data_IF_384185166492
#
_entry.id   IF_384185166492
#
_cell.length_a   1.000
_cell.length_b   1.000
_cell.length_c   1.000
_cell.angle_alpha   90.00
_cell.angle_beta   90.00
_cell.angle_gamma   90.00
#
_symmetry.space_group_name_H-M   'P 1'
#
loop_
_entity.id
_entity.type
_entity.pdbx_description
1 polymer ?
#
# COMPACT_ATOMS: atom_id res chain seq x y z
N UNK A 1 21.19 -19.26 -20.13
CA UNK A 1 21.80 -17.95 -20.37
C UNK A 1 22.78 -17.90 -19.45
N UNK A 2 24.79 -17.36 -19.72
CA UNK A 2 25.36 -17.21 -18.60
C UNK A 2 25.04 -15.76 -17.87
N UNK A 3 25.43 -16.06 -16.42
CA UNK A 3 25.30 -14.69 -15.86
C UNK A 3 26.18 -13.72 -16.25
N UNK A 4 25.91 -12.32 -15.90
CA UNK A 4 26.90 -11.11 -16.69
C UNK A 4 27.90 -11.15 -15.81
N UNK A 5 28.38 -11.30 -14.70
CA UNK A 5 29.41 -11.73 -13.73
C UNK A 5 30.03 -12.82 -13.81
N UNK A 6 30.10 -13.81 -15.05
CA UNK A 6 30.53 -14.54 -15.71
C UNK A 6 31.51 -14.35 -17.19
N UNK A 7 30.59 -14.00 -17.69
CA UNK A 7 31.25 -12.51 -19.19
C UNK A 7 32.27 -12.36 -19.17
N UNK A 8 33.15 -12.39 -19.91
CA UNK A 8 34.39 -11.53 -20.44
C UNK A 8 33.98 -10.31 -21.04
N UNK A 9 34.63 -9.20 -20.95
CA UNK A 9 34.60 -7.74 -21.41
C UNK A 9 33.99 -7.97 -23.08
N UNK A 10 34.54 -8.60 -23.76
CA UNK A 10 34.00 -8.74 -25.36
C UNK A 10 33.01 -9.90 -25.54
N UNK A 11 32.31 -10.42 -24.01
CA UNK A 11 31.21 -11.59 -24.21
C UNK A 11 30.17 -10.19 -23.74
N UNK A 12 30.53 -9.40 -23.17
CA UNK A 12 29.72 -7.92 -22.63
C UNK A 12 28.71 -7.22 -23.39
N UNK A 13 29.99 -6.84 -24.26
CA UNK A 13 30.13 -5.81 -25.51
C UNK A 13 29.59 -6.42 -26.58
N UNK A 14 29.56 -7.81 -27.05
CA UNK A 14 28.61 -7.96 -28.09
C UNK A 14 26.80 -7.94 -27.65
N UNK A 15 26.96 -8.58 -26.18
CA UNK A 15 25.42 -8.59 -25.85
C UNK A 15 25.10 -7.17 -25.49
N UNK A 16 25.46 -6.22 -24.82
CA UNK A 16 25.22 -4.60 -25.34
C UNK A 16 24.78 -4.76 -26.93
N UNK A 17 25.77 -4.63 -27.58
CA UNK A 17 24.97 -4.12 -29.19
C UNK A 17 23.75 -5.21 -29.37
N UNK A 18 23.69 -6.62 -28.97
CA UNK A 18 22.21 -7.31 -29.38
C UNK A 18 21.35 -6.40 -28.75
N UNK A 19 21.20 -6.38 -26.87
CA UNK A 19 20.32 -5.62 -26.27
C UNK A 19 19.96 -4.59 -27.00
N UNK A 20 21.14 -3.53 -27.11
CA UNK A 20 20.56 -2.24 -27.73
C UNK A 20 19.98 -2.52 -28.71
N UNK A 21 20.37 -3.21 -29.77
CA UNK A 21 19.67 -3.15 -30.99
C UNK A 21 18.12 -3.09 -30.69
N UNK A 22 17.70 -4.62 -29.82
CA UNK A 22 16.54 -5.12 -29.86
C UNK A 22 15.76 -3.74 -28.78
N UNK A 23 16.18 -3.37 -28.15
CA UNK A 23 15.41 -2.08 -27.18
C UNK A 23 15.10 -0.96 -28.41
N UNK A 24 15.94 -0.61 -29.23
CA UNK A 24 15.72 0.42 -30.03
C UNK A 24 14.33 0.26 -31.15
N UNK A 25 14.78 -1.43 -31.42
CA UNK A 25 13.46 -1.71 -32.24
C UNK A 25 12.31 -1.90 -31.53
N UNK A 26 12.04 -1.74 -30.09
CA UNK A 26 11.31 -1.83 -29.28
C UNK A 26 10.55 -0.02 -29.04
N UNK A 27 11.67 0.59 -28.97
CA UNK A 27 11.58 1.94 -28.88
C UNK A 27 10.54 2.45 -29.82
N UNK A 28 11.44 2.37 -31.21
CA UNK A 28 10.67 2.78 -31.96
C UNK A 28 8.76 2.32 -32.92
N UNK A 29 8.39 1.58 -31.64
CA UNK A 29 7.11 1.08 -31.60
C UNK A 29 6.61 2.31 -31.61
N UNK A 30 6.78 3.22 -30.49
CA UNK A 30 5.93 4.22 -30.23
C UNK A 30 5.14 3.54 -29.20
N UNK A 31 5.50 2.98 -28.29
CA UNK A 31 4.34 2.48 -27.05
C UNK A 31 3.90 3.50 -25.96
N UNK A 32 2.83 3.38 -25.62
CA UNK A 32 2.46 4.08 -24.29
C UNK A 32 1.77 3.33 -23.54
N UNK A 33 2.46 2.87 -22.60
CA UNK A 33 1.92 1.98 -21.66
C UNK A 33 2.22 2.40 -20.54
N UNK A 34 1.78 1.86 -19.28
CA UNK A 34 1.53 2.48 -18.01
C UNK A 34 1.61 1.28 -16.39
N UNK A 35 2.47 1.15 -16.45
CA UNK A 35 2.92 0.23 -14.81
C UNK A 35 2.92 0.66 -13.73
N UNK A 36 2.74 2.63 -13.80
CA UNK A 36 3.22 2.88 -12.57
C UNK A 36 2.04 3.12 -11.25
N UNK A 37 0.79 2.67 -11.35
CA UNK A 37 -0.21 2.67 -10.21
C UNK A 37 -0.65 1.92 -10.20
N UNK A 38 -0.92 1.16 -9.22
CA UNK A 38 -1.69 -0.37 -8.91
C UNK A 38 -3.30 0.59 -9.00
N UNK A 39 -4.33 0.30 -9.85
CA UNK A 39 -5.70 0.76 -9.94
C UNK A 39 -6.11 -0.50 -10.34
N UNK A 40 -7.28 -0.61 -9.90
CA UNK A 40 -8.49 -1.95 -10.41
C UNK A 40 -8.06 -1.67 -12.00
N UNK A 41 -8.35 -2.78 -12.47
CA UNK A 41 -8.93 -2.66 -14.04
C UNK A 41 -10.10 -2.82 -14.34
N UNK A 42 -10.28 -2.47 -15.51
CA UNK A 42 -12.36 -2.09 -15.64
C UNK A 42 -12.85 -3.52 -15.81
N UNK A 43 -12.03 -4.19 -16.05
CA UNK A 43 -13.18 -5.63 -15.88
C UNK A 43 -13.53 -5.61 -14.06
N UNK A 44 -12.83 -5.49 -13.19
CA UNK A 44 -12.84 -5.79 -12.30
C UNK A 44 -13.92 -4.68 -11.52
N UNK A 45 -13.68 -3.33 -11.91
CA UNK A 45 -15.23 -2.20 -11.90
C UNK A 45 -16.19 -2.84 -12.46
N UNK A 46 -16.59 -3.74 -13.67
CA UNK A 46 -17.29 -4.17 -14.09
C UNK A 46 -17.73 -4.97 -13.15
N UNK A 47 -17.39 -5.99 -12.84
CA UNK A 47 -17.83 -7.38 -11.91
C UNK A 47 -18.34 -6.60 -10.67
N UNK A 48 -18.44 -5.30 -10.11
CA UNK A 48 -19.05 -4.86 -8.90
C UNK A 48 -20.04 -3.75 -9.38
N UNK A 49 -20.03 -3.58 -10.70
CA UNK A 49 -21.31 -2.69 -11.00
C UNK A 49 -22.59 -2.76 -10.53
N UNK A 50 -23.12 -3.78 -9.97
CA UNK A 50 -24.46 -3.96 -9.12
C UNK A 50 -24.23 -3.18 -7.76
N UNK A 51 -23.12 -2.94 -7.58
CA UNK A 51 -23.41 -1.55 -6.29
C UNK A 51 -24.10 -0.35 -6.60
N UNK A 52 -24.42 0.01 -8.17
CA UNK A 52 -25.03 1.25 -8.43
C UNK A 52 -26.19 1.24 -8.11
N UNK A 53 -26.97 -0.05 -8.59
CA UNK A 53 -28.42 -0.48 -8.49
C UNK A 53 -28.91 -1.11 -7.04
N UNK A 54 -28.01 -0.92 -6.34
CA UNK A 54 -28.78 -1.41 -4.69
C UNK A 54 -29.52 -0.88 -3.78
N UNK A 55 -29.86 0.45 -3.92
CA UNK A 55 -30.65 1.29 -3.29
C UNK A 55 -31.22 2.32 -4.84
N UNK A 56 -32.72 1.45 -4.86
CA UNK A 56 -33.80 2.10 -5.52
C UNK A 56 -35.00 2.88 -5.42
N UNK A 57 -35.44 2.29 -4.01
CA UNK A 57 -36.29 3.29 -3.64
C UNK A 57 -35.84 3.91 -2.03
N UNK A 58 -36.99 4.90 -1.79
CA UNK A 58 -37.12 5.69 -0.28
C UNK A 58 -37.01 5.10 0.78
N UNK A 59 -37.20 3.49 1.31
CA UNK A 59 -37.45 2.68 1.97
C UNK A 59 -36.09 1.62 1.90
N UNK A 60 -35.27 2.02 0.81
CA UNK A 60 -33.85 1.41 0.46
C UNK A 60 -32.91 1.90 1.39
N UNK A 61 -33.30 3.31 1.73
CA UNK A 61 -32.22 4.10 2.62
C UNK A 61 -32.12 4.00 4.01
N UNK A 62 -32.81 3.27 4.45
CA UNK A 62 -33.05 3.06 5.85
C UNK A 62 -31.97 1.59 6.07
N UNK A 63 -31.41 2.69 7.82
CA UNK A 63 -30.30 1.66 8.10
C UNK A 63 -30.45 1.23 9.47
N UNK A 64 -31.20 -0.10 10.49
CA UNK A 64 -31.25 0.00 11.74
C UNK A 64 -32.19 1.13 12.38
N UNK A 65 -33.33 1.78 11.59
CA UNK A 65 -34.01 3.17 12.05
C UNK A 65 -33.04 4.24 11.57
N UNK A 66 -32.14 4.99 11.04
CA UNK A 66 -31.69 5.55 10.80
C UNK A 66 -31.98 6.14 9.37
N UNK A 67 -32.45 7.26 8.85
CA UNK A 67 -32.66 7.78 7.20
C UNK A 67 -31.14 8.16 6.90
N UNK A 68 -30.86 7.30 5.86
CA UNK A 68 -29.19 7.59 5.90
C UNK A 68 -29.12 8.98 4.45
N UNK A 69 -30.30 8.97 4.04
CA UNK A 69 -30.50 10.67 3.64
C UNK A 69 -30.49 11.98 4.35
N UNK A 70 -30.19 11.63 5.77
CA UNK A 70 -30.42 12.78 6.92
C UNK A 70 -29.23 13.40 7.42
N UNK A 71 -28.63 14.08 7.86
CA UNK A 71 -28.04 14.41 8.85
C UNK A 71 -27.57 13.60 9.93
N UNK A 72 -26.34 13.11 10.64
CA UNK A 72 -26.41 12.36 12.05
C UNK A 72 -25.00 11.51 11.53
N UNK A 73 -25.08 10.41 12.41
CA UNK A 73 -24.16 9.49 12.37
C UNK A 73 -23.01 9.83 12.32
N UNK A 74 -21.74 10.72 12.53
CA UNK A 74 -20.82 10.85 12.52
C UNK A 74 -19.66 9.99 11.96
N UNK A 75 -19.78 8.81 13.23
CA UNK A 75 -18.96 7.37 13.38
C UNK A 75 -19.01 6.77 12.33
N UNK A 76 -20.34 6.85 11.09
CA UNK A 76 -21.09 6.20 10.23
C UNK A 76 -22.13 5.31 10.74
N UNK A 77 -22.67 4.81 9.49
CA UNK A 77 -24.17 4.26 10.00
C UNK A 77 -23.36 2.84 10.88
N UNK A 78 -24.89 2.91 11.68
CA UNK A 78 -24.65 0.83 12.73
C UNK A 78 -24.25 0.06 11.60
N UNK A 79 -24.99 -0.58 10.22
CA UNK A 79 -24.14 -1.57 9.54
C UNK A 79 -22.89 -1.09 8.99
N UNK A 80 -22.73 0.18 8.74
CA UNK A 80 -21.36 -0.11 7.97
C UNK A 80 -19.90 -0.13 9.06
N UNK A 81 -20.14 -0.09 10.27
CA UNK A 81 -19.20 0.03 11.48
C UNK A 81 -19.22 -1.15 12.02
N UNK A 82 -20.69 -2.18 11.52
CA UNK A 82 -20.13 -3.52 11.80
C UNK A 82 -19.69 -4.51 10.43
N UNK A 83 -20.05 -3.64 9.73
CA UNK A 83 -19.38 -4.38 8.53
C UNK A 83 -17.42 -4.52 8.34
N UNK A 84 -17.06 -3.30 8.61
CA UNK A 84 -15.89 -3.15 9.02
C UNK A 84 -15.12 -4.08 10.39
N UNK A 85 -16.06 -3.81 11.40
CA UNK A 85 -15.47 -4.52 12.42
C UNK A 85 -15.50 -5.94 11.85
N UNK A 86 -16.29 -6.87 10.78
CA UNK A 86 -16.43 -7.98 10.69
C UNK A 86 -14.86 -8.22 9.76
N UNK A 87 -15.05 -7.30 9.15
CA UNK A 87 -14.01 -7.19 8.31
C UNK A 87 -12.61 -7.16 8.61
N UNK A 88 -12.12 -6.31 9.40
CA UNK A 88 -11.15 -6.66 10.56
C UNK A 88 -10.94 -7.03 11.60
N UNK A 89 -11.84 -8.23 12.11
CA UNK A 89 -11.98 -8.55 13.17
C UNK A 89 -12.21 -7.55 14.68
N UNK A 90 -12.54 -6.91 14.60
CA UNK A 90 -12.35 -5.75 15.53
C UNK A 90 -13.92 -5.68 16.38
N UNK A 91 -14.53 -5.14 16.89
CA UNK A 91 -15.30 -4.45 17.47
C UNK A 91 -16.05 -2.99 16.92
N UNK A 92 -17.26 -3.19 16.75
CA UNK A 92 -18.37 -2.15 15.92
C UNK A 92 -17.86 -0.76 16.90
N UNK A 93 -17.91 -0.40 17.80
CA UNK A 93 -17.40 0.50 18.96
C UNK A 93 -16.15 1.10 18.49
N UNK A 94 -15.19 0.54 17.73
CA UNK A 94 -13.47 0.84 17.73
C UNK A 94 -13.67 1.37 16.30
N UNK A 95 -14.80 1.64 15.29
CA UNK A 95 -14.82 1.56 14.13
C UNK A 95 -15.01 3.18 13.85
N UNK A 96 -14.62 4.11 13.35
CA UNK A 96 -15.34 5.20 12.47
C UNK A 96 -15.26 4.81 11.18
N UNK A 97 -16.28 5.44 10.21
CA UNK A 97 -16.47 4.81 8.68
C UNK A 97 -15.73 6.28 8.12
N UNK A 98 -15.11 6.47 7.01
CA UNK A 98 -14.60 7.47 6.34
C UNK A 98 -15.12 7.95 4.89
N UNK A 99 -14.57 8.40 3.88
CA UNK A 99 -15.15 8.66 2.75
C UNK A 99 -14.19 7.69 1.79
N UNK A 100 -14.12 8.17 0.40
CA UNK A 100 -13.71 6.82 -0.58
C UNK A 100 -12.39 6.60 -0.02
N UNK A 101 -11.28 7.50 0.39
CA UNK A 101 -10.10 6.76 0.92
C UNK A 101 -9.39 7.24 2.15
N UNK A 102 -9.24 5.74 2.37
CA UNK A 102 -8.17 5.95 4.13
C UNK A 102 -7.25 6.70 4.05
N UNK A 103 -6.13 7.31 2.95
CA UNK A 103 -5.59 8.20 3.23
C UNK A 103 -5.30 8.97 3.69
N UNK A 104 -7.12 9.81 3.29
CA UNK A 104 -7.60 10.86 3.81
C UNK A 104 -7.95 11.23 4.75
N UNK A 105 -8.43 10.09 5.72
CA UNK A 105 -8.20 9.83 7.03
C UNK A 105 -6.69 9.95 7.90
N UNK A 106 -5.66 9.14 7.47
CA UNK A 106 -4.55 8.84 7.90
C UNK A 106 -3.66 10.21 7.49
N UNK A 107 -4.22 11.03 6.64
CA UNK A 107 -3.79 12.24 7.24
C UNK A 107 -4.39 13.12 7.98
N UNK A 108 -5.66 13.26 7.80
CA UNK A 108 -6.61 13.93 9.08
C UNK A 108 -6.04 13.36 10.65
N UNK A 109 -5.63 12.13 10.70
CA UNK A 109 -4.99 12.05 12.16
C UNK A 109 -3.90 12.56 12.11
N UNK A 110 -2.70 12.49 11.28
CA UNK A 110 -1.37 13.50 11.41
C UNK A 110 -1.92 14.80 11.91
N UNK A 111 -2.70 15.30 10.88
CA UNK A 111 -3.17 16.50 10.92
C UNK A 111 -3.77 16.95 12.66
N UNK A 112 -4.53 16.17 13.03
CA UNK A 112 -5.03 16.18 13.75
C UNK A 112 -4.00 16.33 15.63
N UNK A 113 -2.89 15.03 15.23
CA UNK A 113 -1.73 15.03 16.12
C UNK A 113 -0.81 16.17 16.23
N UNK A 114 -0.48 17.22 14.69
CA UNK A 114 -0.19 18.42 14.54
C UNK A 114 -0.97 19.66 15.25
N UNK A 115 -1.84 19.66 15.16
CA UNK A 115 -3.00 21.16 15.53
C UNK A 115 -2.90 20.75 16.97
N UNK A 116 -3.71 19.26 17.43
CA UNK A 116 -4.29 19.51 18.88
C UNK A 116 -3.48 18.29 19.37
N UNK A 117 -2.61 17.30 19.01
CA UNK A 117 -2.25 16.37 19.99
C UNK A 117 -3.18 15.11 19.66
N UNK A 118 -3.08 14.01 19.95
CA UNK A 118 -3.47 12.96 20.10
C UNK A 118 -3.72 12.27 21.26
N UNK A 119 -4.62 11.86 21.83
CA UNK A 119 -5.13 11.32 23.10
C UNK A 119 -4.33 11.70 23.95
N UNK A 120 -3.04 10.78 24.58
CA UNK A 120 -2.14 11.00 25.22
C UNK A 120 -0.89 12.44 24.74
N UNK A 121 -0.97 12.99 23.69
CA UNK A 121 0.28 14.13 23.81
C UNK A 121 -0.10 15.05 24.75
N UNK A 122 1.26 15.12 25.60
CA UNK A 122 1.01 16.38 26.67
C UNK A 122 1.55 17.84 25.57
N UNK A 123 1.48 17.95 24.50
CA UNK A 123 0.91 18.93 23.46
C UNK A 123 0.60 18.85 22.33
N UNK A 124 0.34 19.43 21.09
CA UNK A 124 0.30 19.56 19.88
C UNK A 124 1.73 19.60 19.04
N UNK A 125 1.59 18.30 18.77
CA UNK A 125 3.22 17.96 17.62
C UNK A 125 3.95 19.49 16.66
N UNK A 126 2.97 20.45 16.51
CA UNK A 126 3.38 21.42 16.11
C UNK A 126 4.14 22.54 17.22
N UNK A 127 4.46 22.21 18.04
CA UNK A 127 5.06 22.77 19.82
C UNK A 127 6.02 21.74 19.91
N UNK A 128 6.17 20.40 19.16
CA UNK A 128 7.75 19.68 19.82
C UNK A 128 8.66 20.66 18.83
N UNK A 129 9.89 20.36 19.39
CA UNK A 129 11.25 21.01 19.00
C UNK A 129 11.48 20.03 17.42
N UNK A 130 11.06 18.65 17.66
CA UNK A 130 11.35 17.89 16.74
C UNK A 130 10.06 16.14 16.35
N UNK A 131 9.86 16.15 14.96
CA UNK A 131 9.03 15.62 14.80
C UNK A 131 9.79 14.08 14.53
N UNK A 132 9.69 13.10 14.43
CA UNK A 132 10.17 12.17 13.95
C UNK A 132 9.29 11.58 13.63
N UNK A 133 9.27 10.11 11.97
CA UNK A 133 8.37 9.43 11.62
C UNK A 133 9.00 8.08 11.25
N UNK A 134 8.64 6.89 11.71
CA UNK A 134 10.01 5.45 11.19
C UNK A 134 9.28 5.52 9.82
N UNK A 135 9.98 5.45 9.17
CA UNK A 135 9.58 4.65 7.45
C UNK A 135 10.05 3.59 7.26
N UNK A 136 9.31 2.23 7.23
CA UNK A 136 9.88 0.93 6.53
C UNK A 136 10.23 1.29 5.24
N UNK A 137 11.07 1.26 4.76
CA UNK A 137 11.16 1.65 3.28
C UNK A 137 12.32 0.26 2.47
N UNK A 138 11.93 0.02 1.16
CA UNK A 138 10.86 0.02 0.39
C UNK A 138 9.35 0.23 0.78
N UNK A 139 8.70 1.11 0.48
CA UNK A 139 7.03 1.62 1.29
C UNK A 139 6.58 2.45 0.51
N UNK A 140 5.33 2.54 1.12
CA UNK A 140 4.29 3.61 0.01
C UNK A 140 4.53 5.24 0.22
N UNK A 141 4.97 5.81 -0.91
CA UNK A 141 5.29 6.78 -1.49
C UNK A 141 4.51 8.08 -0.69
N UNK A 142 2.93 7.94 -0.27
CA UNK A 142 2.13 8.43 0.39
C UNK A 142 2.22 9.18 1.16
N UNK A 143 2.82 7.57 2.72
CA UNK A 143 2.64 8.05 3.56
C UNK A 143 3.84 8.82 4.17
N UNK A 144 5.00 8.59 3.48
CA UNK A 144 6.29 9.81 3.28
C UNK A 144 5.70 11.27 3.09
N UNK A 145 5.44 11.20 1.52
CA UNK A 145 4.41 12.36 1.44
C UNK A 145 3.92 13.44 2.35
N UNK A 146 3.18 12.75 3.27
CA UNK A 146 2.45 13.31 4.67
C UNK A 146 3.23 13.36 5.45
N UNK A 147 4.27 12.94 5.65
CA UNK A 147 5.23 13.02 6.79
C UNK A 147 6.42 14.27 6.17
N UNK A 148 6.89 14.05 5.28
CA UNK A 148 7.42 15.38 4.19
C UNK A 148 6.66 16.84 4.53
N UNK A 149 5.32 16.75 4.52
CA UNK A 149 4.07 17.43 4.04
C UNK A 149 3.94 18.53 5.55
N UNK A 150 4.27 17.67 6.62
CA UNK A 150 4.47 18.28 8.33
C UNK A 150 5.13 18.55 8.61
N UNK A 151 6.69 18.62 7.52
CA UNK A 151 7.69 19.15 8.08
C UNK A 151 8.75 17.85 9.26
N UNK A 152 7.95 16.40 9.42
CA UNK A 152 8.61 15.59 10.18
C UNK A 152 9.97 15.23 9.56
N UNK A 153 10.93 14.88 10.26
CA UNK A 153 11.87 14.07 9.89
C UNK A 153 11.45 12.20 9.47
N UNK A 154 12.17 12.27 7.96
CA UNK A 154 11.61 10.87 7.85
C UNK A 154 12.48 9.39 8.09
N UNK A 155 12.55 8.68 9.14
CA UNK A 155 13.65 7.77 9.89
C UNK A 155 13.05 6.44 8.21
N UNK A 156 14.00 6.07 7.15
CA UNK A 156 13.74 4.73 7.38
C UNK A 156 14.23 3.48 7.58
N UNK A 157 13.53 2.44 7.85
CA UNK A 157 14.02 1.41 8.73
C UNK A 157 13.82 0.27 7.40
N UNK A 158 14.92 -0.55 7.40
CA UNK A 158 14.99 -1.22 6.30
C UNK A 158 13.70 -2.64 6.29
N UNK A 159 13.37 -3.27 5.27
CA UNK A 159 12.20 -3.46 5.12
C UNK A 159 13.13 -5.21 5.07
N UNK A 160 12.02 -6.62 6.06
CA UNK A 160 12.83 -8.23 5.53
C UNK A 160 11.86 -8.69 5.08
N UNK A 161 11.95 -10.13 4.68
CA UNK A 161 11.05 -11.36 4.40
C UNK A 161 9.76 -11.30 5.60
N UNK A 162 9.57 -11.01 6.71
CA UNK A 162 8.75 -10.42 7.71
C UNK A 162 8.46 -9.35 8.47
N UNK A 163 8.92 -8.21 7.61
CA UNK A 163 8.07 -7.06 7.91
C UNK A 163 9.16 -6.23 8.03
N UNK A 164 9.52 -4.75 8.91
CA UNK A 164 10.27 -3.78 9.22
C UNK A 164 10.97 -4.93 10.01
N UNK A 165 12.66 -3.81 9.67
CA UNK A 165 13.57 -4.78 10.79
C UNK A 165 13.19 -4.14 12.44
N UNK A 166 12.67 -5.16 13.73
CA UNK A 166 12.14 -4.51 14.33
C UNK A 166 12.96 -4.73 14.90
N UNK A 167 14.58 -4.56 15.36
CA UNK A 167 15.49 -4.38 16.47
C UNK A 167 15.64 -3.09 16.03
N UNK A 168 15.69 -2.68 15.10
CA UNK A 168 15.66 -0.88 14.81
C UNK A 168 14.50 -0.65 15.18
N UNK A 169 13.20 -0.90 15.17
CA UNK A 169 12.32 0.03 15.83
C UNK A 169 12.03 0.21 17.13
N UNK A 170 12.59 -1.20 17.92
CA UNK A 170 12.56 -1.13 19.05
C UNK A 170 13.85 -0.02 19.85
N UNK A 171 14.99 -0.01 18.98
CA UNK A 171 15.84 0.80 19.25
C UNK A 171 15.53 2.22 19.43
N UNK A 172 14.77 2.39 17.89
CA UNK A 172 14.52 3.97 17.64
C UNK A 172 13.42 4.87 18.42
N UNK A 173 12.13 3.92 18.97
CA UNK A 173 10.88 4.37 19.53
C UNK A 173 11.71 4.43 21.25
N UNK A 174 13.00 4.69 21.57
CA UNK A 174 13.38 5.01 22.95
C UNK A 174 13.52 6.36 22.56
N UNK A 175 13.82 7.26 21.70
CA UNK A 175 13.55 8.35 21.37
C UNK A 175 12.20 8.87 21.38
N UNK A 176 11.91 9.85 22.35
CA UNK A 176 10.77 10.48 22.62
C UNK A 176 10.47 11.77 21.27
N UNK A 177 11.28 11.99 20.69
CA UNK A 177 11.37 12.84 19.30
C UNK A 177 10.12 11.46 18.44
N UNK A 178 10.63 10.37 18.02
CA UNK A 178 9.49 9.53 17.36
C UNK A 178 8.27 9.44 17.41
N UNK A 179 7.50 9.75 16.93
CA UNK A 179 5.70 9.93 17.26
C UNK A 179 5.57 8.84 16.33
N UNK A 180 5.04 8.33 15.48
CA UNK A 180 4.77 7.44 14.61
C UNK A 180 5.85 6.35 13.66
N UNK A 181 4.86 5.44 13.25
CA UNK A 181 5.68 4.75 12.51
C UNK A 181 4.49 4.56 11.25
N UNK A 182 4.90 4.47 9.70
CA UNK A 182 3.88 3.75 9.12
C UNK A 182 3.98 2.09 8.64
N UNK A 183 3.03 1.97 8.38
CA UNK A 183 3.24 0.03 8.06
C UNK A 183 1.83 0.02 6.93
N UNK A 184 2.15 -1.19 6.22
CA UNK A 184 1.30 -1.66 5.27
C UNK A 184 1.14 -3.47 5.76
N UNK A 185 0.76 -3.74 6.76
CA UNK A 185 1.37 -5.32 7.08
C UNK A 185 1.06 -6.59 6.28
N UNK A 186 0.00 -6.56 5.67
CA UNK A 186 -0.44 -7.36 4.61
C UNK A 186 -0.01 -7.02 2.94
N UNK A 187 0.31 -7.66 2.30
CA UNK A 187 0.82 -7.62 0.85
C UNK A 187 1.44 -6.14 0.86
N UNK A 188 2.30 -5.88 1.78
CA UNK A 188 3.00 -4.45 1.62
C UNK A 188 3.25 -3.88 0.44
N UNK A 189 3.04 -2.76 0.01
CA UNK A 189 3.83 -1.97 -1.18
C UNK A 189 5.14 -1.02 -0.88
N UNK A 190 6.00 -1.15 -1.55
CA UNK A 190 5.71 -2.16 -2.82
C UNK A 190 5.94 -4.10 -2.54
N UNK A 191 6.65 -4.17 -1.40
CA UNK A 191 7.21 -5.46 -1.45
C UNK A 191 6.31 -6.49 -1.50
N UNK A 192 5.10 -6.49 -1.47
CA UNK A 192 4.13 -7.84 -1.31
C UNK A 192 4.23 -8.61 -0.48
N UNK A 193 4.76 -8.83 0.96
CA UNK A 193 5.42 -9.58 1.72
C UNK A 193 4.26 -9.39 2.78
N UNK A 194 3.27 -10.20 3.95
CA UNK A 194 3.22 -10.09 4.53
C UNK A 194 3.49 -10.29 6.02
N UNK A 195 3.45 -9.53 6.96
CA UNK A 195 3.97 -9.24 8.28
C UNK A 195 4.02 -10.78 9.33
N UNK A 196 4.70 -11.16 9.82
CA UNK A 196 4.97 -12.34 10.64
C UNK A 196 4.06 -12.29 11.81
N UNK A 197 3.27 -12.93 12.46
CA UNK A 197 2.99 -13.12 13.52
C UNK A 197 4.06 -12.89 14.60
N UNK A 198 5.36 -13.43 14.85
CA UNK A 198 6.50 -12.66 15.77
C UNK A 198 6.12 -10.75 15.36
N UNK A 199 6.62 -10.37 13.85
CA UNK A 199 7.03 -9.18 13.89
C UNK A 199 5.53 -8.19 14.63
N UNK A 200 4.31 -8.71 14.50
CA UNK A 200 2.81 -8.44 14.97
C UNK A 200 2.74 -8.47 16.43
N UNK A 201 3.03 -9.34 16.73
CA UNK A 201 3.67 -9.22 18.39
C UNK A 201 4.39 -8.11 18.52
N UNK A 202 5.85 -8.21 18.27
CA UNK A 202 6.91 -7.44 18.80
C UNK A 202 5.99 -5.57 18.36
N UNK A 203 5.60 -5.23 16.92
CA UNK A 203 4.47 -4.32 17.61
C UNK A 203 3.55 -3.78 18.26
N UNK A 204 2.83 -4.53 18.77
CA UNK A 204 1.54 -4.80 19.93
C UNK A 204 2.67 -4.41 21.52
N UNK A 205 3.82 -5.07 21.70
CA UNK A 205 4.69 -4.33 22.66
C UNK A 205 5.81 -3.87 22.85
N UNK A 206 5.87 -2.74 21.77
CA UNK A 206 6.70 -1.65 21.16
C UNK A 206 6.83 -1.11 22.83
N UNK A 207 7.48 -0.31 23.48
CA UNK A 207 7.96 0.36 24.43
C UNK A 207 8.20 1.63 24.38
N UNK A 208 7.33 2.43 23.40
CA UNK A 208 7.63 4.15 22.77
C UNK A 208 7.95 4.74 24.31
N UNK A 209 8.92 5.86 24.11
CA UNK A 209 9.21 7.04 24.95
C UNK A 209 8.07 7.79 25.21
N UNK A 210 7.80 8.06 23.53
CA UNK A 210 6.70 9.27 23.47
C UNK A 210 5.41 8.51 23.88
N UNK A 211 4.67 9.35 25.00
CA UNK A 211 3.25 8.49 25.34
C UNK A 211 2.27 8.63 24.25
N UNK A 212 2.50 9.26 23.20
CA UNK A 212 1.82 9.82 22.20
C UNK A 212 2.33 9.12 20.85
N UNK A 213 2.70 8.18 20.59
CA UNK A 213 3.56 7.33 19.59
C UNK A 213 2.43 6.72 19.04
N UNK A 214 2.18 6.89 17.55
CA UNK A 214 1.13 6.48 16.81
C UNK A 214 1.57 5.10 15.81
N UNK A 215 0.77 3.90 15.89
CA UNK A 215 1.39 2.81 14.82
C UNK A 215 0.44 2.81 13.63
N UNK A 216 0.27 4.08 12.52
CA UNK A 216 -0.10 3.65 11.17
C UNK A 216 -0.74 2.43 10.64
N UNK A 217 -1.19 2.00 10.79
CA UNK A 217 -1.62 0.25 10.39
C UNK A 217 -2.65 0.00 9.02
N UNK A 218 -1.52 0.84 7.81
CA UNK A 218 -2.60 0.42 6.77
C UNK A 218 -2.61 -0.54 6.31
N UNK A 219 -3.83 -1.01 6.52
CA UNK A 219 -4.68 -2.41 6.15
C UNK A 219 -5.23 -2.65 4.76
N UNK A 220 -4.86 -1.76 3.79
CA UNK A 220 -4.91 -1.57 2.58
C UNK A 220 -5.63 -2.70 1.45
N UNK A 221 -4.98 -4.05 1.78
CA UNK A 221 -4.62 -5.41 1.31
C UNK A 221 -5.43 -6.97 2.08
N UNK A 222 -5.83 -6.03 3.08
CA UNK A 222 -6.14 -7.28 3.70
C UNK A 222 -7.11 -8.53 2.91
N UNK A 223 -7.41 -8.47 2.49
CA UNK A 223 -8.75 -9.22 1.60
C UNK A 223 -8.03 -9.65 -0.25
N UNK A 224 -7.03 -9.44 -0.21
CA UNK A 224 -6.41 -9.08 -1.79
C UNK A 224 -5.48 -10.29 -1.70
N UNK A 225 -5.59 -11.50 -1.70
CA UNK A 225 -5.21 -12.82 -2.30
C UNK A 225 -5.70 -12.74 -4.15
N UNK A 226 -4.75 -13.43 -5.03
CA UNK A 226 -4.84 -13.51 -5.71
C UNK A 226 -4.12 -14.91 -6.21
N UNK A 227 -3.68 -15.49 -5.65
CA UNK A 227 -3.17 -16.75 -5.67
C UNK A 227 -3.28 -17.23 -4.07
N UNK A 228 -3.90 -18.84 -4.38
CA UNK A 228 -4.27 -19.19 -2.89
C UNK A 228 -5.93 -19.06 -2.58
N UNK A 229 -5.86 -19.69 -1.12
CA UNK A 229 -6.91 -19.03 -0.12
C UNK A 229 -6.46 -17.47 1.10
N UNK A 230 -7.74 -17.40 1.20
CA UNK A 230 -7.35 -16.50 2.01
C UNK A 230 -6.51 -16.62 3.32
N UNK A 231 -5.39 -15.42 3.79
CA UNK A 231 -5.00 -15.35 4.99
C UNK A 231 -5.12 -15.31 5.79
N UNK A 232 -5.89 -15.60 7.09
CA UNK A 232 -6.16 -14.88 7.88
C UNK A 232 -4.63 -14.50 8.63
N UNK A 233 -5.40 -13.00 9.27
CA UNK A 233 -4.26 -12.08 9.82
C UNK A 233 -4.18 -11.29 10.97
N UNK A 234 -3.70 -11.16 11.71
CA UNK A 234 -3.75 -10.87 13.53
C UNK A 234 -4.77 -9.82 13.85
N UNK A 235 -5.26 -9.40 14.66
CA UNK A 235 -6.02 -7.99 14.99
C UNK A 235 -5.00 -7.76 15.98
N UNK A 236 -4.30 -6.65 15.10
CA UNK A 236 -3.11 -5.57 15.99
C UNK A 236 -4.37 -4.94 17.24
N UNK A 237 -5.34 -4.50 17.26
CA UNK A 237 -6.09 -3.78 18.46
C UNK A 237 -6.38 -4.75 19.63
N UNK A 238 -6.78 -6.17 19.36
CA UNK A 238 -6.68 -6.89 20.47
C UNK A 238 -5.45 -7.11 20.91
N UNK A 239 -4.12 -7.34 20.38
CA UNK A 239 -3.12 -7.46 20.68
C UNK A 239 -2.34 -6.35 21.84
N UNK A 240 -2.78 -5.39 20.92
CA UNK A 240 -2.35 -3.55 21.86
C UNK A 240 -3.01 -4.11 23.07
N UNK A 241 -4.56 -4.29 23.00
CA UNK A 241 -5.18 -4.04 24.16
C UNK A 241 -4.64 -5.54 25.08
N UNK A 242 -4.18 -6.62 25.00
CA UNK A 242 -3.41 -7.62 25.83
C UNK A 242 -1.94 -7.29 26.08
N UNK A 243 -1.07 -6.52 25.59
CA UNK A 243 -0.40 -5.81 25.95
C UNK A 243 -0.36 -4.85 26.81
N UNK A 244 -1.86 -4.16 27.13
CA UNK A 244 -2.00 -2.80 27.93
C UNK A 244 -1.99 -1.46 26.93
N UNK A 245 -1.71 -1.15 25.92
CA UNK A 245 -1.19 -0.38 25.14
C UNK A 245 -2.47 -0.41 24.07
N UNK A 246 -4.06 -0.39 24.22
CA UNK A 246 -4.96 -0.43 23.35
C UNK A 246 -5.33 1.24 22.50
N UNK A 247 -4.20 2.17 22.77
CA UNK A 247 -4.46 3.09 22.20
C UNK A 247 -3.28 3.67 21.03
N UNK A 248 -2.30 3.17 21.22
CA UNK A 248 -1.55 3.05 20.13
C UNK A 248 -1.49 2.85 18.88
N UNK A 249 -2.47 2.45 18.12
CA UNK A 249 -2.62 1.58 16.72
C UNK A 249 -3.57 2.46 16.19
N UNK A 250 -3.75 2.69 15.31
CA UNK A 250 -4.68 3.76 14.41
C UNK A 250 -4.19 2.58 12.91
N UNK A 251 -5.75 1.48 12.91
CA UNK A 251 -5.72 0.64 11.51
C UNK A 251 -6.42 1.56 10.39
N UNK A 252 -6.45 1.44 9.37
CA UNK A 252 -7.03 1.82 7.97
C UNK A 252 -7.27 0.47 7.12
N UNK A 253 -8.54 0.95 6.68
CA UNK A 253 -9.14 0.31 4.85
C UNK A 253 -9.82 0.97 4.46
N UNK A 254 -9.78 0.56 3.22
CA UNK A 254 -10.94 0.73 1.95
C UNK A 254 -11.39 0.26 1.20
N UNK A 255 -12.59 0.15 1.09
CA UNK A 255 -13.28 -0.62 -0.37
C UNK A 255 -12.52 -0.27 -1.82
N UNK A 256 -11.27 0.96 -1.84
CA UNK A 256 -10.56 1.72 -3.07
C UNK A 256 -10.69 0.48 -3.92
N UNK A 257 -9.80 -0.90 -3.31
CA UNK A 257 -9.73 -1.72 -4.58
C UNK A 257 -10.43 -3.11 -4.22
N UNK A 258 -11.86 -2.93 -4.02
CA UNK A 258 -12.87 -3.90 -3.79
C UNK A 258 -13.83 -3.75 -4.64
N UNK A 259 -14.57 -2.49 -4.45
CA UNK A 259 -15.23 -1.81 -5.48
C UNK A 259 -14.95 -0.28 -6.38
N UNK A 260 -15.74 0.51 -6.41
CA UNK A 260 -14.94 1.59 -7.13
C UNK A 260 -14.38 2.41 -6.05
N UNK A 261 -12.48 2.56 -6.73
CA UNK A 261 -11.95 3.77 -6.39
C UNK A 261 -12.69 4.85 -6.39
N UNK A 262 -12.94 5.40 -6.95
CA UNK A 262 -13.67 6.92 -6.92
C UNK A 262 -14.85 7.11 -6.09
N UNK A 263 -15.56 5.95 -5.43
CA UNK A 263 -16.54 6.01 -4.68
C UNK A 263 -16.77 5.04 -3.55
N UNK A 264 -16.27 4.80 -3.28
CA UNK A 264 -15.88 3.77 -1.49
C UNK A 264 -16.08 4.29 -0.98
N UNK A 265 -15.86 3.57 0.44
CA UNK A 265 -15.79 3.79 1.73
C UNK A 265 -14.45 3.41 2.45
N UNK A 266 -14.22 4.06 3.25
CA UNK A 266 -12.78 3.48 4.49
C UNK A 266 -13.41 3.62 5.62
N UNK A 267 -12.44 3.01 6.33
CA UNK A 267 -12.38 3.21 7.98
C UNK A 267 -10.93 3.59 8.62
N UNK A 268 -11.16 4.26 9.51
CA UNK A 268 -10.38 4.04 10.77
C UNK A 268 -10.47 2.88 12.15
N UNK A 269 -10.03 2.13 12.50
CA UNK A 269 -10.38 1.00 13.11
C UNK A 269 -9.41 1.42 14.40
N UNK A 270 -9.63 1.68 15.91
CA UNK A 270 -8.64 1.96 17.04
C UNK A 270 -9.06 1.87 18.41
N UNK A 271 -8.91 2.18 19.55
CA UNK A 271 -9.28 1.92 21.00
C UNK A 271 -10.58 2.52 20.98
N UNK A 272 -11.30 2.44 21.47
CA UNK A 272 -12.80 3.23 21.98
C UNK A 272 -12.79 4.47 22.47
N UNK A 273 -11.58 4.91 23.13
CA UNK A 273 -11.26 5.96 23.54
C UNK A 273 -10.78 6.58 22.44
N UNK A 274 -9.85 5.73 21.48
CA UNK A 274 -9.34 7.36 20.41
C UNK A 274 -10.61 7.70 19.35
N UNK A 275 -11.65 6.33 19.29
CA UNK A 275 -12.89 6.31 18.28
C UNK A 275 -13.43 8.02 18.94
N UNK A 276 -13.75 7.94 20.43
CA UNK A 276 -14.47 8.99 21.48
C UNK A 276 -13.53 10.27 21.07
N UNK A 277 -12.58 10.18 21.04
CA UNK A 277 -11.56 11.71 21.05
C UNK A 277 -11.65 12.22 19.68
N UNK A 278 -11.16 11.31 18.39
CA UNK A 278 -11.49 11.60 17.00
C UNK A 278 -12.74 12.02 16.67
N UNK A 279 -13.72 11.74 17.39
CA UNK A 279 -15.50 11.68 17.17
C UNK A 279 -15.25 13.01 17.20
N UNK A 280 -14.98 13.60 18.68
CA UNK A 280 -14.76 15.15 18.94
C UNK A 280 -14.67 15.98 17.99
N UNK A 281 -13.45 15.83 17.80
CA UNK A 281 -12.71 16.73 17.23
C UNK A 281 -13.08 16.39 15.40
N UNK A 282 -13.72 15.40 14.93
CA UNK A 282 -14.09 15.57 13.36
C UNK A 282 -15.42 16.24 13.54
N UNK A 283 -16.61 15.85 14.56
CA UNK A 283 -17.46 16.90 14.81
C UNK A 283 -17.65 18.40 14.70
N UNK A 284 -16.07 19.00 14.80
CA UNK A 284 -16.01 20.62 14.28
C UNK A 284 -15.91 20.88 13.27
N UNK A 285 -15.47 20.11 12.25
CA UNK A 285 -14.79 19.18 11.26
C UNK A 285 -16.45 18.89 9.50
N UNK A 286 -16.97 18.13 10.68
CA UNK A 286 -18.20 17.62 9.49
C UNK A 286 -19.25 17.09 10.34
N UNK A 287 -20.62 17.25 10.04
CA UNK A 287 -21.45 16.14 10.72
C UNK A 287 -21.86 14.46 10.34
N UNK A 288 -21.13 14.04 8.99
CA UNK A 288 -21.29 13.29 8.88
C UNK A 288 -20.49 12.96 7.17
N UNK A 289 -19.81 11.46 6.62
CA UNK A 289 -19.29 11.57 5.84
C UNK A 289 -20.76 10.76 5.12
N UNK A 290 -20.56 10.58 3.86
CA UNK A 290 -21.95 9.90 2.94
C UNK A 290 -22.38 8.50 3.25
N UNK A 291 -23.58 9.04 3.92
CA UNK A 291 -24.38 8.19 4.68
C UNK A 291 -24.76 6.95 3.07
N UNK A 292 -25.66 7.39 2.82
CA UNK A 292 -26.11 6.93 1.27
C UNK A 292 -25.07 5.99 0.57
N UNK A 293 -23.69 6.18 0.39
CA UNK A 293 -22.78 5.45 0.02
C UNK A 293 -22.10 4.25 0.74
N UNK A 294 -22.30 4.61 2.40
CA UNK A 294 -21.93 3.64 3.22
C UNK A 294 -23.09 2.47 3.17
N UNK A 295 -24.75 2.71 3.22
CA UNK A 295 -25.19 1.85 2.84
C UNK A 295 -25.17 1.13 1.98
N UNK A 296 -24.86 1.74 0.44
CA UNK A 296 -25.02 1.31 -0.87
C UNK A 296 -23.78 -0.06 -0.76
N UNK A 297 -22.63 -0.09 -0.15
CA UNK A 297 -21.68 -0.35 0.10
C UNK A 297 -22.06 -1.69 1.23
N UNK A 298 -22.58 -1.80 2.23
CA UNK A 298 -23.25 -2.92 3.01
C UNK A 298 -23.94 -3.31 2.87
N UNK A 299 -25.21 -3.28 1.83
CA UNK A 299 -25.66 -3.79 0.61
C UNK A 299 -25.20 -4.66 -0.23
N UNK A 300 -24.61 -4.10 -0.90
CA UNK A 300 -23.62 -4.81 -1.68
C UNK A 300 -22.68 -5.97 -1.02
N UNK A 301 -21.63 -5.58 -0.46
CA UNK A 301 -20.71 -6.42 0.39
C UNK A 301 -21.32 -7.15 1.44
N UNK A 302 -22.26 -7.10 1.87
CA UNK A 302 -23.10 -7.58 3.13
C UNK A 302 -22.05 -7.99 4.41
N UNK A 303 -20.72 -8.43 3.81
CA UNK A 303 -20.27 -9.53 5.01
C UNK A 303 -18.67 -9.70 4.50
N UNK A 304 -17.92 -10.07 5.79
CA UNK A 304 -16.82 -10.43 5.03
C UNK A 304 -16.92 -11.55 4.37
N UNK A 305 -17.64 -12.50 4.76
CA UNK A 305 -17.01 -14.29 3.54
C UNK A 305 -17.38 -13.49 2.32
N UNK A 306 -18.76 -12.73 2.27
CA UNK A 306 -19.19 -12.14 0.77
C UNK A 306 -18.51 -11.18 -0.35
N UNK A 307 -17.63 -10.68 0.53
CA UNK A 307 -16.22 -9.58 0.25
C UNK A 307 -15.22 -10.53 -0.37
N UNK A 308 -14.90 -11.90 0.23
CA UNK A 308 -13.92 -12.63 -0.26
C UNK A 308 -14.67 -13.44 -1.25
N UNK A 309 -15.74 -13.82 -1.53
CA UNK A 309 -16.04 -13.88 -2.99
C UNK A 309 -15.82 -13.33 -3.96
N UNK A 310 -16.40 -12.29 -3.70
CA UNK A 310 -16.34 -11.07 -4.84
C UNK A 310 -14.41 -10.89 -4.90
N UNK A 311 -13.95 -10.81 -3.99
CA UNK A 311 -12.17 -10.95 -4.37
C UNK A 311 -11.80 -11.90 -5.07
N UNK A 312 -11.98 -13.21 -4.64
CA UNK A 312 -11.94 -14.41 -5.53
C UNK A 312 -12.05 -13.74 -6.86
N UNK A 313 -13.38 -13.49 -7.49
CA UNK A 313 -13.62 -12.93 -8.87
C UNK A 313 -12.43 -12.02 -9.34
N UNK A 314 -11.99 -10.85 -8.59
CA UNK A 314 -11.19 -9.90 -8.75
C UNK A 314 -9.64 -10.72 -8.52
N UNK A 315 -9.08 -11.85 -7.95
CA UNK A 315 -8.06 -12.42 -8.45
C UNK A 315 -8.17 -13.33 -9.47
N UNK A 316 -8.93 -14.00 -10.25
CA UNK A 316 -9.21 -14.27 -11.45
C UNK A 316 -8.80 -13.11 -12.70
N UNK A 317 -8.99 -12.23 -12.68
CA UNK A 317 -8.42 -10.90 -13.18
C UNK A 317 -6.91 -10.68 -12.74
N UNK A 318 -6.76 -10.55 -11.93
CA UNK A 318 -4.80 -10.39 -11.24
C UNK A 318 -4.01 -11.50 -11.11
N UNK A 319 -4.29 -13.17 -11.38
CA UNK A 319 -3.52 -13.68 -11.00
C UNK A 319 -2.80 -13.35 -12.50
N UNK A 320 -3.32 -13.79 -13.39
CA UNK A 320 -2.67 -13.62 -14.72
C UNK A 320 -1.59 -12.48 -15.31
N UNK A 321 -2.01 -11.51 -14.73
CA UNK A 321 -1.07 -10.34 -14.98
C UNK A 321 -0.11 -10.76 -13.87
N UNK A 322 -0.05 -11.02 -13.07
CA UNK A 322 1.07 -11.48 -11.77
C UNK A 322 2.10 -12.64 -12.05
N UNK A 323 1.91 -13.41 -13.08
CA UNK A 323 2.38 -14.67 -13.76
C UNK A 323 2.68 -13.92 -15.01
N UNK A 324 2.12 -12.85 -15.88
CA UNK A 324 3.33 -12.70 -17.00
C UNK A 324 4.43 -12.13 -16.30
N UNK A 325 3.95 -10.90 -15.45
CA UNK A 325 5.51 -10.46 -14.74
C UNK A 325 6.37 -11.49 -14.47
N UNK A 326 6.07 -12.27 -13.50
CA UNK A 326 6.92 -13.34 -12.81
C UNK A 326 7.11 -14.23 -14.52
N UNK A 327 6.64 -14.67 -15.17
CA UNK A 327 7.03 -15.69 -16.27
C UNK A 327 8.29 -14.37 -17.07
N UNK A 328 8.14 -13.26 -17.52
CA UNK A 328 9.17 -12.87 -18.38
C UNK A 328 11.02 -12.61 -17.28
N UNK A 329 10.25 -12.24 -16.12
CA UNK A 329 11.24 -11.64 -14.99
C UNK A 329 12.57 -13.22 -14.64
N UNK A 330 11.45 -14.40 -14.90
CA UNK A 330 11.90 -15.78 -14.63
C UNK A 330 13.11 -16.00 -15.87
N UNK A 331 12.42 -15.90 -16.92
CA UNK A 331 13.36 -16.01 -18.26
C UNK A 331 13.90 -14.73 -18.75
N UNK A 332 14.27 -14.14 -18.54
CA UNK A 332 14.79 -13.33 -18.87
C UNK A 332 15.71 -12.47 -18.01
N UNK A 333 15.68 -12.51 -17.09
CA UNK A 333 16.16 -11.93 -16.29
C UNK A 333 17.14 -12.36 -14.68
N UNK A 334 16.20 -13.53 -14.03
CA UNK A 334 16.90 -14.40 -13.63
C UNK A 334 18.22 -15.07 -13.47
N UNK A 335 18.17 -15.86 -15.03
CA UNK A 335 19.41 -16.35 -15.56
C UNK A 335 20.66 -15.69 -14.97
N UNK A 336 20.32 -14.18 -15.50
CA UNK A 336 21.71 -13.00 -15.44
C UNK A 336 22.13 -12.47 -14.39
N UNK A 337 21.14 -13.05 -13.42
CA UNK A 337 21.79 -12.39 -11.96
C UNK A 337 22.18 -11.07 -11.80
N UNK A 338 21.14 -10.22 -12.81
CA UNK A 338 21.19 -8.72 -12.59
C UNK A 338 20.44 -8.47 -11.75
N UNK A 339 19.12 -8.46 -11.54
CA UNK A 339 18.08 -8.24 -10.25
C UNK A 339 17.52 -9.11 -9.68
N UNK A 340 16.96 -9.22 -8.38
CA UNK A 340 16.39 -9.51 -7.76
C UNK A 340 14.54 -9.30 -7.14
N UNK A 341 13.57 -9.86 -7.35
CA UNK A 341 12.02 -9.20 -6.86
C UNK A 341 11.04 -10.37 -5.82
N UNK A 342 10.81 -9.80 -5.42
CA UNK A 342 9.77 -10.39 -4.05
C UNK A 342 8.63 -11.44 -5.52
N UNK A 343 8.08 -12.83 -4.85
CA UNK A 343 7.35 -12.87 -5.59
C UNK A 343 6.12 -12.92 -4.73
N UNK A 344 5.21 -11.86 -5.16
CA UNK A 344 3.61 -11.47 -3.59
C UNK A 344 3.09 -12.96 -4.51
N UNK A 345 1.59 -12.91 -3.58
CA UNK A 345 0.70 -14.06 -3.65
C UNK A 345 -0.69 -13.39 -3.52
N UNK A 346 -0.39 -11.59 -3.14
CA UNK A 346 -1.82 -10.69 -3.03
C UNK A 346 -1.07 -9.14 -3.17
N UNK A 347 -2.08 -8.34 -3.33
CA UNK A 347 -1.49 -7.13 -3.35
C UNK A 347 -1.71 -6.36 -4.81
N UNK A 348 -0.80 -5.22 -5.22
CA UNK A 348 -1.26 -4.56 -6.47
C UNK A 348 0.40 -4.82 -6.98
N UNK A 349 1.12 -4.61 -6.42
CA UNK A 349 2.59 -4.45 -6.56
C UNK A 349 3.56 -5.86 -6.61
N UNK A 350 4.74 -5.58 -7.39
CA UNK A 350 6.06 -6.40 -7.44
C UNK A 350 7.50 -5.69 -6.98
N UNK A 351 8.30 -5.47 -6.20
CA UNK A 351 8.87 -5.06 -5.90
C UNK A 351 10.66 -5.63 -7.06
N UNK A 352 10.74 -4.83 -7.49
CA UNK A 352 11.76 -5.14 -8.04
C UNK A 352 13.30 -4.52 -7.43
N UNK A 353 14.55 -5.28 -7.52
CA UNK A 353 15.80 -4.74 -7.41
C UNK A 353 16.51 -4.83 -8.30
N UNK A 354 17.41 -3.98 -8.85
CA UNK A 354 17.88 -3.82 -10.33
C UNK A 354 19.01 -3.59 -9.91
N UNK A 355 20.55 -4.04 -9.97
CA UNK A 355 21.85 -3.92 -10.20
C UNK A 355 21.92 -2.51 -9.28
N UNK A 356 22.60 -2.36 -7.98
CA UNK A 356 23.27 -1.10 -7.46
C UNK A 356 23.55 -0.47 -8.22
N UNK A 357 22.53 1.11 -8.22
CA UNK A 357 22.98 2.45 -8.59
C UNK A 357 22.73 1.79 -10.70
N UNK A 358 21.36 1.31 -10.70
CA UNK A 358 20.53 1.60 -11.82
C UNK A 358 19.39 1.85 -12.07
N UNK A 359 18.51 1.90 -11.03
CA UNK A 359 17.37 2.24 -10.91
C UNK A 359 16.88 3.35 -11.71
N UNK A 360 17.53 4.06 -11.63
CA UNK A 360 17.30 5.58 -12.04
C UNK A 360 17.55 5.68 -13.97
N UNK A 361 18.44 4.61 -14.64
CA UNK A 361 18.63 4.00 -15.60
C UNK A 361 17.56 3.50 -16.37
N UNK A 362 17.36 2.48 -15.35
CA UNK A 362 16.03 1.15 -15.95
C UNK A 362 14.92 2.24 -16.09
N UNK A 363 14.51 3.27 -15.57
CA UNK A 363 13.65 3.83 -15.20
C UNK A 363 13.21 4.64 -16.24
N UNK A 364 14.61 5.67 -17.04
CA UNK A 364 14.90 6.48 -17.67
C UNK A 364 14.38 5.76 -19.42
N UNK A 365 15.19 4.38 -18.87
CA UNK A 365 15.37 3.48 -20.49
C UNK A 365 14.23 2.93 -20.77
N UNK A 366 13.30 2.52 -19.63
CA UNK A 366 11.51 2.31 -19.75
C UNK A 366 10.65 3.63 -20.43
N UNK A 367 10.97 4.72 -19.68
CA UNK A 367 10.17 6.26 -20.46
C UNK A 367 10.19 6.37 -21.71
N UNK A 368 11.45 6.89 -22.33
CA UNK A 368 12.08 6.35 -23.74
C UNK A 368 11.24 5.56 -24.35
N UNK A 369 11.48 4.48 -23.82
CA UNK A 369 10.72 3.53 -25.01
C UNK A 369 8.96 3.32 -25.02
N UNK A 370 8.72 4.51 -24.31
CA UNK A 370 6.82 4.87 -24.43
C UNK A 370 6.60 3.87 -22.47
N UNK A 371 7.14 3.40 -21.68
CA UNK A 371 6.86 2.45 -20.68
C UNK A 371 7.03 3.62 -19.24
N UNK A 372 5.72 3.79 -18.59
CA UNK A 372 5.62 4.46 -17.11
C UNK A 372 5.57 4.08 -16.31
N UNK A 373 6.92 3.70 -15.53
CA UNK A 373 6.43 3.29 -14.29
C UNK A 373 6.61 4.26 -12.83
N UNK A 374 6.47 3.56 -11.92
CA UNK A 374 6.47 4.95 -10.70
C UNK A 374 8.18 5.19 -10.83
N UNK A 375 8.45 6.43 -10.20
CA UNK A 375 9.70 7.53 -10.29
C UNK A 375 10.31 6.34 -9.67
N UNK A 376 11.73 6.28 -10.16
CA UNK A 376 13.10 5.40 -9.24
C UNK A 376 13.36 6.85 -8.20
N UNK A 377 12.99 6.01 -7.28
CA UNK A 377 13.38 6.78 -4.89
C UNK A 377 11.95 6.90 -4.86
N UNK A 378 11.14 6.59 -5.56
CA UNK A 378 9.49 7.10 -4.96
C UNK A 378 9.25 5.82 -3.41
N UNK A 379 10.09 4.55 -3.49
CA UNK A 379 9.54 4.06 -2.54
C UNK A 379 10.13 4.06 -1.37
N UNK A 380 11.05 5.32 -1.13
CA UNK A 380 11.73 5.37 0.15
C UNK A 380 11.79 7.10 0.20
N UNK A 381 11.73 7.30 1.73
CA UNK A 381 11.58 8.98 2.35
C UNK A 381 12.71 9.83 1.44
N UNK A 382 11.90 11.49 1.13
CA UNK A 382 13.34 12.32 0.38
C UNK A 382 13.03 11.20 -0.86
N UNK A 383 12.64 10.62 -1.43
CA UNK A 383 12.76 10.27 -2.85
C UNK A 383 14.18 9.58 -2.77
N UNK A 384 14.82 9.35 -1.96
CA UNK A 384 16.52 8.49 -2.17
C UNK A 384 16.59 7.52 -1.25
N UNK A 385 16.39 6.61 -2.61
CA UNK A 385 16.63 5.08 -2.47
C UNK A 385 18.81 5.04 -2.20
N UNK A 386 19.17 4.57 -1.27
CA UNK A 386 20.46 4.47 -1.09
C UNK A 386 21.12 3.51 -2.04
N UNK A 387 20.67 2.66 -2.64
CA UNK A 387 21.18 2.02 -3.25
C UNK A 387 20.90 1.76 -5.04
N UNK A 388 20.09 2.96 -5.07
CA UNK A 388 19.29 3.10 -6.72
C UNK A 388 19.09 1.83 -7.33
N UNK A 389 18.45 0.85 -6.55
CA UNK A 389 17.78 -0.48 -7.13
C UNK A 389 16.47 -0.90 -7.16
N UNK A 390 15.72 0.13 -6.71
CA UNK A 390 14.39 -0.12 -6.27
C UNK A 390 13.21 0.19 -7.23
N UNK A 391 12.70 -0.39 -7.89
CA UNK A 391 11.78 0.10 -9.45
C UNK A 391 10.34 -0.46 -8.66
N UNK A 392 9.07 0.10 -8.19
CA UNK A 392 8.09 -0.60 -8.11
C UNK A 392 7.13 -0.86 -9.15
N UNK A 393 6.57 -1.90 -9.61
CA UNK A 393 5.82 -2.41 -10.84
C UNK A 393 4.51 -2.56 -10.20
N UNK A 394 3.96 -2.26 -11.32
CA UNK A 394 2.10 -2.40 -11.39
C UNK A 394 1.61 -2.90 -12.06
N UNK A 395 0.79 -4.32 -11.71
CA UNK A 395 0.90 -4.82 -13.54
C UNK A 395 -0.83 -4.97 -12.93
N UNK A 396 -1.50 -4.35 -12.11
CA UNK A 396 -2.92 -4.47 -12.50
C UNK A 396 -3.86 -3.94 -13.43
N UNK A 397 -3.47 -2.49 -13.87
CA UNK A 397 -4.44 -1.69 -14.83
C UNK A 397 -3.69 -2.64 -16.38
N UNK A 398 -2.67 -2.09 -16.83
CA UNK A 398 -3.13 -3.20 -18.39
C UNK A 398 -3.63 -4.42 -18.49
N UNK A 399 -3.90 -4.79 -19.64
CA UNK A 399 -4.37 -5.84 -20.44
C UNK A 399 -3.35 -6.82 -20.21
N UNK A 400 -3.32 -7.95 -20.22
CA UNK A 400 -2.02 -8.78 -20.50
C UNK A 400 -1.32 -8.41 -21.56
N UNK A 401 -2.29 -8.38 -22.73
CA UNK A 401 -1.42 -8.58 -23.78
C UNK A 401 -0.20 -6.91 -23.99
N UNK A 402 -0.51 -6.02 -23.67
CA UNK A 402 -0.34 -4.90 -23.18
C UNK A 402 1.20 -5.04 -22.45
N UNK A 403 0.90 -5.57 -21.14
CA UNK A 403 1.75 -5.67 -20.30
C UNK A 403 3.18 -6.97 -20.66
N UNK A 404 2.79 -7.97 -21.65
CA UNK A 404 3.53 -8.39 -22.14
C UNK A 404 4.90 -7.41 -23.12
N UNK A 405 4.50 -6.56 -23.47
CA UNK A 405 4.68 -5.60 -23.85
C UNK A 405 5.33 -4.70 -23.27
N UNK A 406 5.45 -3.99 -22.30
CA UNK A 406 5.46 -3.29 -20.98
C UNK A 406 6.75 -4.39 -20.53
N UNK A 407 7.01 -5.21 -20.02
CA UNK A 407 7.88 -6.16 -19.70
C UNK A 407 9.09 -6.24 -20.41
N UNK A 408 8.70 -7.08 -21.63
CA UNK A 408 9.70 -7.06 -23.14
C UNK A 408 10.58 -5.87 -22.56
N UNK A 409 9.95 -4.63 -22.67
CA UNK A 409 10.88 -3.43 -22.70
C UNK A 409 11.65 -3.35 -21.28
N UNK A 410 10.82 -3.14 -19.92
CA UNK A 410 11.79 -3.54 -18.88
C UNK A 410 12.37 -4.45 -19.09
N UNK A 411 12.49 -5.62 -19.16
CA UNK A 411 13.42 -6.63 -19.09
C UNK A 411 14.71 -5.80 -19.93
N UNK A 412 14.63 -5.62 -21.49
CA UNK A 412 15.94 -4.87 -22.13
C UNK A 412 16.23 -3.73 -21.57
N UNK A 413 15.60 -2.98 -20.71
CA UNK A 413 16.50 -1.69 -19.69
C UNK A 413 17.00 -2.06 -18.70
N UNK A 414 16.29 -3.23 -17.98
CA UNK A 414 17.27 -3.57 -17.05
C UNK A 414 18.72 -3.94 -17.51
N UNK A 415 18.36 -5.10 -18.56
CA UNK A 415 20.30 -5.49 -19.07
C UNK A 415 20.83 -4.77 -19.67
N UNK A 416 20.42 -3.36 -20.25
CA UNK A 416 21.03 -2.58 -21.31
C UNK A 416 21.81 -1.98 -20.13
N UNK A 417 21.33 -1.24 -18.71
CA UNK A 417 21.43 -0.72 -17.44
C UNK A 417 22.70 -1.15 -16.83
N UNK A 418 22.16 -2.88 -16.55
CA UNK A 418 23.33 -3.80 -15.90
C UNK A 418 24.67 -3.49 -16.95
N UNK A 419 24.74 -3.57 -17.89
CA UNK A 419 25.73 -4.12 -19.23
C UNK A 419 26.53 -2.77 -19.19
N UNK A 420 26.01 -1.35 -19.13
CA UNK A 420 26.42 0.10 -19.62
C UNK A 420 27.32 -0.24 -18.10
N UNK A 421 26.69 -0.19 -17.25
CA UNK A 421 27.49 -0.31 -15.25
C UNK A 421 28.41 -1.47 -16.03
N UNK A 422 28.32 -2.35 -15.98
CA UNK A 422 29.68 -3.54 -16.27
C UNK A 422 30.66 -2.96 -16.82
N UNK A 423 30.05 -2.32 -18.04
CA UNK A 423 31.13 -1.74 -19.03
C UNK A 423 32.18 -0.50 -18.58
N UNK A 424 31.01 0.34 -17.95
CA UNK A 424 31.93 1.29 -17.26
C UNK A 424 33.20 1.07 -16.31
N UNK A 425 33.53 -0.30 -16.02
CA UNK A 425 34.65 -0.66 -15.26
C UNK A 425 35.52 -1.07 -15.74
#
# INVERSE_FOLDING_TARGET
MTPYSCMSREELEREYGSVLASYEACKAQGLNLNMARGKPATEQLDMVSGLLTVLQTPEDCYDDGVDARNYGELAGIPSARKYWADVLGCKADQVFVGGAASLNMMFDVVSRAYTHGLLHSPKPWCREEKVKFLCPAPGYDRHFQIGEFFGAELIPVPMTPEGPDMDMVEELVKDPQVKLIWTVPKYSNPDGIIYSDETIRRFAHLKPAAPDFAIIWDNAYGVHEFEGDYVPFPDILSLCDEAGRPDMVYEFASTSKITFAGGGISCMAASEANICYFTGIFGVQMISYDKVNQLRHVRFLKDKAHTLEIMKLHASVMAPKFECVAKWLNREIRPLGIAHWNDPKGGYFVSLFAMPGTAKRVWTLCKEAGVVLTNAGATYPYRNDPDDSNLRIAPSLPPVAELEKAMEVLCLSLRLAALEKLLAK
#
